data_IF_887586623201
#
_entry.id   IF_887586623201
#
_cell.length_a   1.000
_cell.length_b   1.000
_cell.length_c   1.000
_cell.angle_alpha   90.00
_cell.angle_beta   90.00
_cell.angle_gamma   90.00
#
_symmetry.space_group_name_H-M   'P 1'
#
loop_
_entity.id
_entity.type
_entity.pdbx_description
1 polymer ?
#
# COMPACT_ATOMS: atom_id res chain seq x y z
N UNK A 1 -1.43 -12.02 -36.17
CA UNK A 1 -0.26 -12.47 -35.33
C UNK A 1 -1.08 -11.98 -34.04
N UNK A 2 -1.29 -12.24 -33.02
CA UNK A 2 -1.95 -11.37 -31.92
C UNK A 2 -0.27 -11.23 -31.16
N UNK A 3 -0.53 -9.55 -31.10
CA UNK A 3 0.44 -8.88 -30.30
C UNK A 3 0.86 -8.53 -28.73
N UNK A 4 -0.18 -9.97 -28.44
CA UNK A 4 -0.35 -10.12 -26.95
C UNK A 4 1.31 -11.13 -26.07
N UNK A 5 1.90 -11.56 -27.31
CA UNK A 5 3.16 -12.34 -27.48
C UNK A 5 4.58 -11.76 -26.69
N UNK A 6 4.18 -10.12 -26.93
CA UNK A 6 5.36 -9.49 -26.72
C UNK A 6 5.20 -9.20 -24.97
N UNK A 7 3.52 -8.96 -24.30
CA UNK A 7 3.81 -8.68 -23.11
C UNK A 7 3.66 -10.33 -22.30
N UNK A 8 4.00 -11.28 -22.49
CA UNK A 8 4.26 -12.99 -21.78
C UNK A 8 5.29 -12.35 -20.83
N UNK A 9 6.21 -11.46 -20.91
CA UNK A 9 7.43 -11.60 -20.13
C UNK A 9 6.94 -10.59 -19.23
N UNK A 10 6.09 -9.38 -19.41
CA UNK A 10 5.42 -8.20 -18.49
C UNK A 10 4.96 -9.30 -17.31
N UNK A 11 3.79 -9.99 -18.36
CA UNK A 11 2.99 -11.02 -17.13
C UNK A 11 3.49 -11.90 -16.25
N UNK A 12 4.28 -12.45 -16.65
CA UNK A 12 5.17 -13.46 -16.04
C UNK A 12 5.77 -13.03 -14.71
N UNK A 13 6.43 -11.23 -15.25
CA UNK A 13 7.26 -10.97 -13.93
C UNK A 13 6.18 -10.45 -13.28
N UNK A 14 5.02 -9.74 -13.39
CA UNK A 14 4.05 -9.23 -12.51
C UNK A 14 3.68 -10.61 -11.41
N UNK A 15 3.65 -11.37 -12.26
CA UNK A 15 3.33 -12.63 -11.19
C UNK A 15 4.45 -12.97 -10.50
N UNK A 16 5.57 -13.10 -10.86
CA UNK A 16 6.66 -13.43 -10.15
C UNK A 16 6.82 -12.63 -8.74
N UNK A 17 6.83 -11.46 -8.98
CA UNK A 17 6.61 -9.87 -8.26
C UNK A 17 6.00 -10.29 -7.15
N UNK A 18 4.91 -10.53 -7.23
CA UNK A 18 3.59 -10.00 -5.99
C UNK A 18 3.50 -11.42 -5.55
N UNK A 19 3.89 -12.70 -5.95
CA UNK A 19 4.04 -14.01 -5.46
C UNK A 19 5.19 -14.05 -4.22
N UNK A 20 6.64 -13.23 -4.54
CA UNK A 20 7.56 -12.96 -3.53
C UNK A 20 7.23 -12.57 -1.87
N UNK A 21 6.31 -11.43 -2.00
CA UNK A 21 5.90 -10.78 -0.92
C UNK A 21 4.93 -11.77 -0.35
N UNK A 22 3.96 -12.17 -1.52
CA UNK A 22 2.94 -13.20 -0.28
C UNK A 22 3.44 -14.35 0.46
N UNK A 23 4.49 -15.05 -0.35
CA UNK A 23 5.25 -16.06 0.08
C UNK A 23 6.04 -15.46 1.51
N UNK A 24 6.71 -14.74 1.37
CA UNK A 24 7.58 -13.85 2.72
C UNK A 24 6.76 -13.79 3.65
N UNK A 25 5.07 -13.25 3.50
CA UNK A 25 4.17 -13.25 4.39
C UNK A 25 3.85 -14.19 5.15
N UNK A 26 3.69 -15.25 4.55
CA UNK A 26 3.21 -16.73 4.77
C UNK A 26 4.23 -17.34 5.39
N UNK A 27 5.59 -17.61 4.88
CA UNK A 27 6.49 -18.33 5.46
C UNK A 27 6.34 -17.43 7.10
N UNK A 28 6.75 -15.99 7.02
CA UNK A 28 6.78 -14.87 8.53
C UNK A 28 5.61 -15.47 9.07
N UNK A 29 4.43 -15.48 8.83
CA UNK A 29 3.02 -16.03 9.35
C UNK A 29 3.21 -17.26 9.99
N UNK A 30 3.88 -18.43 9.39
CA UNK A 30 4.07 -20.01 9.55
C UNK A 30 5.03 -20.14 10.88
N UNK A 31 6.25 -19.45 10.77
CA UNK A 31 7.53 -19.63 11.39
C UNK A 31 7.61 -18.66 12.58
N UNK A 32 7.11 -17.79 12.35
CA UNK A 32 7.54 -16.50 13.64
C UNK A 32 6.53 -17.07 14.75
N UNK A 33 7.07 -16.87 15.77
CA UNK A 33 6.30 -17.04 16.87
C UNK A 33 4.74 -16.59 17.58
N UNK A 34 3.58 -16.67 17.04
CA UNK A 34 2.96 -15.32 17.49
C UNK A 34 2.69 -15.56 18.84
N UNK A 35 2.43 -14.42 19.82
CA UNK A 35 1.90 -13.60 20.85
C UNK A 35 0.87 -13.38 20.93
N UNK A 36 -0.12 -13.17 21.61
CA UNK A 36 -1.49 -12.79 21.19
C UNK A 36 -1.52 -11.96 23.15
N UNK A 37 -0.54 -11.63 23.87
CA UNK A 37 -0.92 -10.80 24.59
C UNK A 37 -2.05 -9.24 24.15
N UNK A 38 -2.64 -8.84 25.19
CA UNK A 38 -3.62 -7.74 25.24
C UNK A 38 -2.57 -6.73 24.76
N UNK A 39 -1.52 -6.43 25.49
CA UNK A 39 -0.71 -4.94 25.34
C UNK A 39 -0.25 -4.82 23.87
N UNK A 40 0.01 -6.09 23.60
CA UNK A 40 0.89 -6.59 21.78
C UNK A 40 -0.18 -5.64 21.10
N UNK A 41 -1.43 -6.18 21.26
CA UNK A 41 -2.42 -5.74 20.36
C UNK A 41 -3.10 -4.67 20.54
N UNK A 42 -2.53 -3.78 21.81
CA UNK A 42 -2.88 -2.50 21.95
C UNK A 42 -2.23 -1.42 20.61
N UNK A 43 -2.76 -0.40 21.00
CA UNK A 43 -2.34 0.64 20.21
C UNK A 43 -1.28 1.27 20.79
N UNK A 44 -0.08 1.57 20.36
CA UNK A 44 0.90 2.21 20.57
C UNK A 44 1.07 3.57 21.03
N UNK A 45 0.83 4.29 22.55
CA UNK A 45 0.30 5.20 22.97
C UNK A 45 1.97 5.18 23.92
N UNK A 46 3.24 5.39 23.54
CA UNK A 46 4.11 5.18 24.65
C UNK A 46 4.14 4.85 26.12
N UNK A 47 3.04 4.04 26.25
CA UNK A 47 2.73 3.26 28.29
C UNK A 47 1.77 4.20 28.50
N UNK A 48 1.28 5.10 27.77
CA UNK A 48 -0.43 5.64 28.77
C UNK A 48 -1.68 4.81 27.85
N UNK A 49 -2.58 4.96 28.05
CA UNK A 49 -3.50 4.52 27.68
C UNK A 49 -4.77 5.46 26.49
N UNK A 50 -4.91 5.32 25.46
CA UNK A 50 -5.54 6.23 24.46
C UNK A 50 -6.54 7.42 25.19
N UNK A 51 -6.34 8.00 25.47
CA UNK A 51 -7.34 9.48 25.73
C UNK A 51 -7.40 10.00 24.85
N UNK A 52 -9.31 9.87 24.59
CA UNK A 52 -10.07 10.99 23.25
C UNK A 52 -9.86 10.21 22.18
N UNK A 53 -11.05 10.55 21.48
CA UNK A 53 -11.00 10.30 20.15
C UNK A 53 -9.94 10.34 18.97
N UNK A 54 -9.55 8.76 18.07
CA UNK A 54 -8.69 9.89 17.33
C UNK A 54 -9.35 10.19 16.06
N UNK A 55 -10.35 11.24 16.11
CA UNK A 55 -10.68 12.02 15.60
C UNK A 55 -9.52 13.55 15.17
N UNK A 56 -8.56 12.64 14.07
CA UNK A 56 -8.23 14.52 13.72
C UNK A 56 -8.60 14.75 12.42
N UNK A 57 -8.82 16.33 12.39
CA UNK A 57 -9.21 16.66 11.00
C UNK A 57 -7.74 16.90 9.94
N UNK A 58 -8.53 15.94 9.12
CA UNK A 58 -7.24 15.83 8.20
C UNK A 58 -6.98 17.50 7.08
N UNK A 59 -5.94 17.89 7.00
CA UNK A 59 -5.58 18.92 7.07
C UNK A 59 -6.00 18.77 5.16
N UNK A 60 -6.97 20.60 4.76
CA UNK A 60 -7.49 20.23 3.66
C UNK A 60 -6.36 20.51 2.19
N UNK A 61 -5.12 20.49 2.43
CA UNK A 61 -4.02 20.50 1.77
C UNK A 61 -3.38 19.51 1.14
N UNK A 62 -3.88 18.23 1.65
CA UNK A 62 -3.83 16.54 1.35
C UNK A 62 -4.73 16.37 0.14
N UNK A 63 -5.64 17.33 0.65
CA UNK A 63 -6.99 17.40 -0.99
C UNK A 63 -6.58 18.49 -1.73
N UNK A 64 -6.06 18.87 -1.90
CA UNK A 64 -6.01 20.06 -2.67
C UNK A 64 -4.59 19.36 -3.35
N UNK A 65 -3.19 18.54 -2.65
CA UNK A 65 -2.06 18.11 -3.36
C UNK A 65 -2.78 16.81 -4.20
N UNK A 66 -3.90 15.81 -4.41
CA UNK A 66 -4.14 15.07 -4.79
C UNK A 66 -5.13 15.75 -5.98
N UNK A 67 -6.04 16.57 -5.73
CA UNK A 67 -6.29 17.29 -6.59
C UNK A 67 -5.89 17.97 -8.20
N UNK A 68 -4.51 18.63 -7.53
CA UNK A 68 -3.73 19.07 -8.14
C UNK A 68 -3.25 18.21 -9.24
N UNK A 69 -2.45 17.29 -8.57
CA UNK A 69 -2.01 16.11 -8.53
C UNK A 69 -2.20 15.35 -9.81
N UNK A 70 -3.72 14.51 -9.99
CA UNK A 70 -4.62 14.63 -10.76
C UNK A 70 -5.15 15.69 -12.26
N UNK A 71 -5.01 16.55 -12.06
CA UNK A 71 -5.30 17.65 -13.05
C UNK A 71 -3.91 17.26 -13.61
N UNK A 72 -2.84 17.81 -13.67
CA UNK A 72 -1.35 17.46 -13.93
C UNK A 72 -0.97 16.23 -14.62
N UNK A 73 -1.58 15.04 -14.06
CA UNK A 73 -1.38 13.74 -14.40
C UNK A 73 -2.28 13.75 -15.89
N UNK A 74 -3.31 14.15 -15.98
CA UNK A 74 -4.32 14.37 -16.88
C UNK A 74 -3.52 15.12 -18.07
N UNK A 75 -3.08 16.29 -17.72
CA UNK A 75 -2.49 17.44 -18.68
C UNK A 75 -0.93 16.53 -19.33
N UNK A 76 -0.31 16.16 -18.68
CA UNK A 76 0.49 15.39 -18.94
C UNK A 76 0.48 13.86 -20.06
N UNK A 77 -0.69 13.16 -19.97
CA UNK A 77 -1.14 12.30 -20.74
C UNK A 77 -1.29 13.33 -22.52
N UNK A 78 -1.68 14.64 -22.39
CA UNK A 78 -2.26 15.55 -23.58
C UNK A 78 -0.55 15.90 -24.09
N UNK A 79 0.07 16.13 -23.28
CA UNK A 79 1.77 16.58 -23.45
C UNK A 79 2.78 15.57 -24.38
N UNK A 80 2.14 13.89 -24.04
CA UNK A 80 2.85 13.06 -24.54
C UNK A 80 2.04 12.51 -25.33
N UNK A 81 1.42 13.02 -27.23
CA UNK A 81 1.07 12.07 -27.42
C UNK A 81 1.55 10.72 -27.71
#
# INVERSE_FOLDING_TARGET
MFLLHEYDIFWTFLIIASLIPILAFLISGLLAPVSEGPEKLSSYESGIEPMGGAWVQFRICCYMFALVFVVFDVETVFLYP
#
